data_IF_567883697943
#
_entry.id   IF_567883697943
#
_cell.length_a   1.000
_cell.length_b   1.000
_cell.length_c   1.000
_cell.angle_alpha   90.00
_cell.angle_beta   90.00
_cell.angle_gamma   90.00
#
_symmetry.space_group_name_H-M   'P 1'
#
loop_
_entity.id
_entity.type
_entity.pdbx_description
1 polymer ?
#
# COMPACT_ATOMS: atom_id res chain seq x y z
N UNK A 1 15.42 -70.40 0.41
CA UNK A 1 15.67 -69.03 1.00
C UNK A 1 15.76 -68.13 -0.41
N UNK A 2 16.99 -68.07 -1.47
CA UNK A 2 16.61 -67.28 -2.69
C UNK A 2 15.29 -66.59 -3.36
N UNK A 3 14.54 -67.62 -3.17
CA UNK A 3 13.13 -66.90 -3.85
C UNK A 3 11.88 -66.53 -3.25
N UNK A 4 12.31 -66.36 -1.85
CA UNK A 4 11.57 -65.73 -0.42
C UNK A 4 11.42 -63.79 -0.48
N UNK A 5 13.08 -64.20 -0.57
CA UNK A 5 14.22 -62.69 -0.67
C UNK A 5 13.72 -62.27 -1.95
N UNK A 6 13.61 -62.55 -2.83
CA UNK A 6 12.95 -61.71 -4.59
C UNK A 6 11.51 -61.76 -4.40
N UNK A 7 10.61 -61.96 -3.79
CA UNK A 7 9.08 -62.36 -3.37
C UNK A 7 9.00 -60.83 -2.21
N UNK A 8 9.77 -60.48 -1.51
CA UNK A 8 9.81 -59.44 -0.17
C UNK A 8 10.48 -58.70 -1.13
N UNK A 9 11.12 -58.29 -1.58
CA UNK A 9 11.82 -57.39 -2.58
C UNK A 9 10.54 -56.65 -3.88
N UNK A 10 9.90 -57.29 -4.35
CA UNK A 10 9.03 -57.65 -5.30
C UNK A 10 7.94 -56.76 -4.50
N UNK A 11 7.42 -57.41 -3.26
CA UNK A 11 6.32 -56.75 -2.51
C UNK A 11 6.63 -55.66 -2.33
N UNK A 12 7.93 -54.93 -1.56
CA UNK A 12 8.64 -53.75 -1.24
C UNK A 12 8.29 -52.84 -2.30
N UNK A 13 8.65 -53.11 -3.60
CA UNK A 13 9.16 -52.23 -4.92
C UNK A 13 7.48 -51.95 -4.92
N UNK A 14 6.35 -52.63 -5.04
CA UNK A 14 5.17 -52.99 -5.54
C UNK A 14 4.56 -51.51 -4.67
N UNK A 15 4.84 -52.05 -2.92
CA UNK A 15 4.07 -50.60 -2.61
C UNK A 15 4.59 -49.65 -2.34
N UNK A 16 6.36 -49.17 -2.45
CA UNK A 16 6.66 -47.80 -3.14
C UNK A 16 5.89 -47.33 -4.26
N UNK A 17 5.50 -48.16 -5.90
CA UNK A 17 5.13 -47.58 -6.26
C UNK A 17 3.43 -47.08 -6.06
N UNK A 18 2.62 -47.65 -5.31
CA UNK A 18 1.64 -47.70 -5.14
C UNK A 18 1.55 -46.47 -4.65
N UNK A 19 2.46 -46.61 -3.12
CA UNK A 19 2.65 -44.99 -2.40
C UNK A 19 3.04 -43.56 -3.69
N UNK A 20 3.93 -43.96 -4.18
CA UNK A 20 4.29 -42.74 -5.26
C UNK A 20 2.87 -42.57 -6.44
N UNK A 21 2.11 -43.22 -7.20
CA UNK A 21 1.09 -43.05 -7.59
C UNK A 21 -0.05 -42.08 -6.79
N UNK A 22 -0.45 -42.52 -5.56
CA UNK A 22 -1.37 -41.85 -4.29
C UNK A 22 -0.84 -40.19 -4.37
N UNK A 23 0.89 -40.27 -4.06
CA UNK A 23 0.83 -39.01 -3.82
C UNK A 23 0.82 -37.64 -5.36
N UNK A 24 0.86 -38.44 -6.52
CA UNK A 24 0.92 -37.96 -7.31
C UNK A 24 -0.63 -37.67 -7.89
N UNK A 25 -1.89 -38.81 -7.24
CA UNK A 25 -3.23 -38.14 -7.17
C UNK A 25 -3.78 -36.92 -6.25
N UNK A 26 -2.83 -37.13 -5.14
CA UNK A 26 -2.78 -35.74 -4.27
C UNK A 26 -2.31 -34.94 -5.10
N UNK A 27 -1.51 -34.60 -5.90
CA UNK A 27 -0.58 -33.43 -6.42
C UNK A 27 -1.73 -33.39 -7.15
N UNK A 28 -2.14 -33.82 -8.41
CA UNK A 28 -3.47 -33.66 -9.75
C UNK A 28 -4.19 -33.06 -8.58
N UNK A 29 -5.10 -33.44 -7.59
CA UNK A 29 -6.13 -32.91 -7.04
C UNK A 29 -5.64 -31.13 -6.89
N UNK A 30 -4.67 -31.24 -5.49
CA UNK A 30 -4.33 -30.51 -5.31
C UNK A 30 -3.98 -28.83 -6.63
N UNK A 31 -3.65 -29.52 -7.93
CA UNK A 31 -2.83 -28.25 -9.31
C UNK A 31 -4.42 -27.87 -9.17
N UNK A 32 -5.56 -28.88 -9.82
CA UNK A 32 -6.79 -28.92 -10.28
C UNK A 32 -7.27 -27.55 -9.26
N UNK A 33 -7.22 -27.40 -7.79
CA UNK A 33 -7.69 -26.63 -6.66
C UNK A 33 -6.94 -25.33 -7.09
N UNK A 34 -5.93 -24.83 -7.59
CA UNK A 34 -5.18 -23.91 -7.10
C UNK A 34 -5.64 -22.97 -8.81
N UNK A 35 -5.66 -21.48 -8.17
CA UNK A 35 -5.92 -20.18 -9.28
C UNK A 35 -4.59 -20.19 -9.89
N UNK A 36 -4.34 -20.88 -11.11
CA UNK A 36 -3.38 -21.32 -11.89
C UNK A 36 -3.26 -20.75 -13.15
N UNK A 37 -3.95 -19.01 -13.36
CA UNK A 37 -3.91 -18.47 -14.31
C UNK A 37 -2.61 -17.44 -14.26
N UNK A 38 -2.54 -17.05 -15.62
CA UNK A 38 -0.71 -16.68 -15.93
C UNK A 38 0.01 -17.53 -16.29
N UNK A 39 -0.32 -18.93 -15.21
CA UNK A 39 0.85 -19.89 -15.13
C UNK A 39 0.24 -21.27 -15.80
N UNK A 40 -0.45 -21.19 -16.91
CA UNK A 40 -0.45 -22.32 -17.96
C UNK A 40 0.20 -23.25 -18.41
N UNK A 41 1.90 -22.96 -18.82
CA UNK A 41 2.65 -23.20 -19.32
C UNK A 41 3.23 -24.62 -18.18
N UNK A 42 3.90 -24.23 -16.97
CA UNK A 42 3.81 -24.89 -15.63
C UNK A 42 3.05 -25.67 -15.73
N UNK A 43 1.43 -25.35 -15.61
CA UNK A 43 0.44 -26.63 -15.20
C UNK A 43 0.86 -27.44 -15.94
N UNK A 44 0.47 -27.54 -17.82
CA UNK A 44 1.04 -28.25 -18.84
C UNK A 44 2.34 -29.31 -18.58
N UNK A 45 3.06 -28.34 -17.94
CA UNK A 45 4.72 -29.26 -17.50
C UNK A 45 4.11 -30.06 -16.80
N UNK A 46 3.78 -29.65 -15.56
CA UNK A 46 3.26 -30.79 -14.24
C UNK A 46 2.67 -31.91 -14.89
N UNK A 47 1.39 -31.49 -15.57
CA UNK A 47 0.74 -32.12 -15.74
C UNK A 47 0.22 -33.25 -16.85
N UNK A 48 1.67 -33.43 -17.75
CA UNK A 48 2.31 -34.16 -18.84
C UNK A 48 3.51 -35.61 -18.02
N UNK A 49 3.81 -35.04 -16.65
CA UNK A 49 4.60 -35.87 -15.75
C UNK A 49 3.70 -36.66 -14.56
N UNK A 50 2.55 -36.12 -13.96
CA UNK A 50 1.51 -36.99 -13.76
C UNK A 50 1.40 -38.28 -14.24
N UNK A 51 2.04 -38.96 -15.39
CA UNK A 51 1.52 -40.27 -15.56
C UNK A 51 2.72 -41.00 -15.65
N UNK A 52 3.90 -40.54 -14.73
CA UNK A 52 5.13 -41.09 -14.59
C UNK A 52 5.14 -41.41 -13.07
N UNK A 53 4.93 -42.49 -12.46
CA UNK A 53 5.26 -42.68 -10.91
C UNK A 53 6.54 -42.20 -10.56
N UNK A 54 7.49 -42.40 -11.31
CA UNK A 54 9.03 -42.14 -11.14
C UNK A 54 9.07 -40.52 -10.95
N UNK A 55 8.83 -40.03 -11.53
CA UNK A 55 8.53 -38.42 -11.73
C UNK A 55 8.08 -37.60 -10.02
N UNK A 56 7.53 -38.28 -9.37
CA UNK A 56 6.90 -37.94 -8.10
C UNK A 56 7.60 -36.82 -7.39
N UNK A 57 8.87 -37.00 -7.35
CA UNK A 57 9.66 -35.81 -6.67
C UNK A 57 9.66 -34.51 -7.44
N UNK A 58 10.03 -35.07 -8.66
CA UNK A 58 10.09 -33.75 -9.90
C UNK A 58 8.87 -33.20 -9.87
N UNK A 59 7.90 -33.43 -9.69
CA UNK A 59 6.46 -32.87 -10.10
C UNK A 59 6.13 -32.34 -8.17
N UNK A 60 6.30 -33.22 -7.13
CA UNK A 60 6.37 -32.43 -6.38
C UNK A 60 6.71 -30.54 -5.76
N UNK A 61 7.97 -30.92 -6.29
CA UNK A 61 9.28 -29.71 -6.56
C UNK A 61 8.49 -28.77 -7.31
N UNK A 62 8.11 -29.21 -8.65
CA UNK A 62 7.62 -28.12 -9.56
C UNK A 62 6.06 -27.69 -8.83
N UNK A 63 5.14 -28.09 -8.41
CA UNK A 63 4.09 -27.79 -8.04
C UNK A 63 4.57 -26.96 -6.17
N UNK A 64 5.55 -27.38 -5.92
CA UNK A 64 5.79 -26.30 -4.68
C UNK A 64 6.63 -24.99 -5.07
N UNK A 65 6.90 -24.94 -6.24
CA UNK A 65 7.71 -23.87 -7.31
C UNK A 65 6.85 -23.18 -7.62
N UNK A 66 5.52 -23.91 -8.48
CA UNK A 66 4.50 -23.00 -9.08
C UNK A 66 3.39 -22.46 -7.98
N UNK A 67 3.28 -22.95 -6.87
CA UNK A 67 2.68 -22.31 -5.61
C UNK A 67 3.63 -21.14 -4.65
N UNK A 68 4.74 -20.72 -4.63
CA UNK A 68 5.34 -19.95 -4.39
C UNK A 68 5.02 -18.82 -5.73
N UNK A 69 4.80 -19.18 -6.57
CA UNK A 69 4.91 -17.90 -7.89
C UNK A 69 3.15 -17.42 -7.96
N UNK A 70 2.22 -18.54 -7.70
CA UNK A 70 0.93 -17.69 -7.73
C UNK A 70 0.74 -16.83 -5.99
N UNK A 71 1.80 -17.51 -5.10
CA UNK A 71 1.40 -16.40 -3.85
C UNK A 71 2.07 -14.95 -4.04
N UNK A 72 3.69 -15.01 -5.02
CA UNK A 72 3.93 -13.59 -5.29
C UNK A 72 3.18 -12.85 -6.16
N UNK A 73 2.25 -14.03 -7.09
CA UNK A 73 1.58 -12.95 -8.16
C UNK A 73 0.57 -12.31 -6.90
N UNK A 74 -0.42 -12.81 -6.23
CA UNK A 74 -1.57 -12.24 -5.66
C UNK A 74 -1.17 -11.36 -4.57
N UNK A 75 0.02 -11.69 -4.02
CA UNK A 75 0.95 -10.81 -3.08
C UNK A 75 1.25 -9.19 -3.75
N UNK A 76 2.11 -9.26 -5.20
CA UNK A 76 2.16 -8.26 -5.88
C UNK A 76 0.81 -7.24 -6.36
N UNK A 77 -0.11 -8.40 -6.84
CA UNK A 77 -1.65 -7.73 -7.62
C UNK A 77 -1.80 -6.95 -6.31
N UNK A 78 -1.79 -7.48 -5.31
CA UNK A 78 -2.88 -6.70 -4.04
C UNK A 78 -2.38 -5.86 -3.44
N UNK A 79 -0.97 -5.71 -3.21
CA UNK A 79 -0.27 -4.37 -3.57
C UNK A 79 -0.31 -2.85 -4.30
N UNK A 80 -0.06 -3.49 -5.62
CA UNK A 80 -0.31 -2.25 -6.73
C UNK A 80 -1.45 -1.70 -6.56
N UNK A 81 -2.89 -2.63 -6.20
CA UNK A 81 -3.75 -1.96 -5.89
C UNK A 81 -4.29 -0.66 -5.32
N UNK A 82 -3.38 -1.33 -3.37
CA UNK A 82 -3.44 -0.75 -2.22
C UNK A 82 -2.30 1.11 -2.35
N UNK A 83 -1.47 0.77 -3.64
CA UNK A 83 -0.32 1.62 -3.21
C UNK A 83 -0.81 3.11 -4.85
N UNK A 84 -1.94 2.28 -5.97
CA UNK A 84 -1.92 3.34 -7.23
C UNK A 84 -2.68 4.19 -7.11
N UNK A 85 -3.25 4.39 -5.65
CA UNK A 85 -4.13 6.07 -5.21
C UNK A 85 -2.90 7.13 -4.71
N UNK A 86 -1.98 6.45 -3.75
CA UNK A 86 -1.35 6.98 -3.32
C UNK A 86 -0.14 7.68 -4.24
N UNK A 87 0.65 6.52 -4.78
CA UNK A 87 1.28 6.87 -5.64
C UNK A 87 1.63 8.07 -7.02
N UNK A 88 -0.08 8.58 -7.16
CA UNK A 88 -0.18 9.47 -7.82
C UNK A 88 0.03 10.76 -7.73
N UNK A 89 0.10 10.98 -6.00
CA UNK A 89 0.46 12.27 -6.08
C UNK A 89 2.28 12.27 -5.43
N UNK A 90 2.47 11.56 -5.74
CA UNK A 90 4.32 11.38 -5.60
C UNK A 90 5.04 10.73 -6.45
N UNK A 91 5.66 11.53 -7.26
CA UNK A 91 6.07 11.33 -8.97
C UNK A 91 7.34 10.21 -9.05
N UNK A 92 8.23 10.51 -7.52
CA UNK A 92 8.79 9.60 -7.75
C UNK A 92 8.32 7.88 -7.15
N UNK A 93 7.38 8.30 -6.33
CA UNK A 93 6.35 6.60 -6.15
C UNK A 93 5.69 6.17 -7.29
N UNK A 94 4.83 6.64 -8.37
CA UNK A 94 4.76 6.72 -9.45
C UNK A 94 5.08 5.61 -10.25
N UNK A 95 6.43 6.50 -10.24
CA UNK A 95 7.05 5.81 -11.58
C UNK A 95 8.34 4.48 -11.14
N UNK A 96 8.08 4.41 -9.68
CA UNK A 96 8.73 3.00 -9.03
C UNK A 96 7.01 1.99 -9.28
N UNK A 97 5.95 2.43 -9.13
CA UNK A 97 4.43 1.95 -9.60
C UNK A 97 4.52 1.07 -10.42
N UNK A 98 5.03 2.56 -11.81
CA UNK A 98 4.96 2.04 -13.13
C UNK A 98 5.86 0.69 -13.84
N UNK A 99 7.01 0.76 -12.86
CA UNK A 99 8.22 -0.30 -13.09
C UNK A 99 7.44 -1.55 -12.87
N UNK A 100 7.21 -1.75 -11.33
CA UNK A 100 6.59 -2.69 -10.57
C UNK A 100 5.60 -3.53 -11.52
N UNK A 101 4.50 -2.71 -12.08
CA UNK A 101 3.18 -3.11 -13.03
C UNK A 101 3.95 -3.87 -14.01
N UNK A 102 5.07 -3.26 -15.14
CA UNK A 102 5.54 -3.77 -16.31
C UNK A 102 6.06 -4.99 -15.49
N UNK A 103 6.87 -5.32 -14.64
CA UNK A 103 7.51 -6.22 -14.25
C UNK A 103 6.35 -8.24 -13.77
N UNK A 104 5.09 -7.38 -13.59
CA UNK A 104 4.14 -7.69 -12.79
C UNK A 104 3.59 -8.58 -14.15
N UNK A 105 3.21 -7.69 -15.42
CA UNK A 105 2.68 -8.40 -16.46
C UNK A 105 3.87 -9.35 -17.37
N UNK A 106 5.19 -8.94 -17.01
CA UNK A 106 6.26 -9.86 -17.59
C UNK A 106 6.22 -11.40 -16.57
N UNK A 107 5.46 -11.49 -15.47
CA UNK A 107 5.98 -12.80 -14.57
C UNK A 107 6.95 -12.53 -13.62
N UNK A 108 7.68 -11.67 -14.01
CA UNK A 108 9.04 -10.97 -12.88
C UNK A 108 8.92 -10.76 -11.16
N UNK A 109 7.67 -11.52 -11.08
CA UNK A 109 6.78 -11.50 -9.22
C UNK A 109 8.04 -10.69 -8.04
N UNK A 110 9.34 -11.01 -8.20
CA UNK A 110 9.88 -10.95 -7.06
C UNK A 110 10.89 -9.32 -7.52
N UNK A 111 11.07 -8.98 -9.06
CA UNK A 111 11.37 -7.67 -9.08
C UNK A 111 10.08 -7.01 -8.72
N UNK A 112 9.05 -7.28 -9.61
CA UNK A 112 7.91 -6.44 -8.90
C UNK A 112 7.34 -6.09 -7.52
N UNK A 113 7.86 -7.15 -6.46
CA UNK A 113 7.88 -7.01 -5.23
C UNK A 113 8.28 -6.01 -4.94
N UNK A 114 10.18 -6.28 -5.51
CA UNK A 114 11.32 -4.78 -4.69
C UNK A 114 10.64 -3.74 -5.23
N UNK A 115 10.35 -3.83 -6.27
CA UNK A 115 10.00 -2.33 -7.11
C UNK A 115 8.94 -1.41 -5.93
N UNK A 116 7.48 -2.55 -5.97
CA UNK A 116 6.81 -2.28 -4.67
C UNK A 116 7.17 -1.72 -3.27
N UNK A 117 8.20 -2.16 -2.73
CA UNK A 117 8.59 -2.35 -1.29
C UNK A 117 9.08 -0.63 -1.66
N UNK A 118 9.86 -0.48 -2.36
CA UNK A 118 10.33 0.93 -2.89
C UNK A 118 9.83 1.92 -2.65
N UNK A 119 8.47 1.78 -3.60
CA UNK A 119 7.49 2.56 -4.16
C UNK A 119 6.91 3.04 -2.29
N UNK A 120 6.49 1.92 -1.81
CA UNK A 120 6.02 2.28 -0.20
C UNK A 120 6.73 2.77 0.86
N UNK A 121 8.21 2.33 0.54
CA UNK A 121 9.21 3.43 0.85
C UNK A 121 9.04 4.58 0.87
N UNK A 122 9.35 5.10 -0.37
CA UNK A 122 8.88 6.32 -0.62
C UNK A 122 7.94 7.18 -0.45
N UNK A 123 6.69 6.67 0.07
CA UNK A 123 5.32 6.97 0.14
C UNK A 123 5.58 7.12 1.33
N UNK A 124 5.98 6.18 2.59
CA UNK A 124 5.88 6.56 3.85
C UNK A 124 7.25 7.13 4.57
N UNK A 125 8.18 7.74 3.44
CA UNK A 125 9.21 8.81 3.65
C UNK A 125 8.90 10.15 3.80
N UNK A 126 7.96 10.56 2.80
CA UNK A 126 7.62 11.69 2.28
C UNK A 126 7.09 12.13 3.72
N UNK A 127 6.94 13.81 3.52
CA UNK A 127 6.38 14.79 4.57
C UNK A 127 5.73 15.69 4.22
N UNK A 128 4.43 15.93 4.62
CA UNK A 128 3.82 17.51 4.48
C UNK A 128 4.56 18.20 5.35
N UNK A 129 4.08 19.62 4.25
CA UNK A 129 4.29 21.02 4.80
C UNK A 129 3.22 21.86 4.30
N UNK A 130 3.09 22.12 5.99
CA UNK A 130 1.08 22.70 5.78
C UNK A 130 1.66 24.38 5.65
N UNK A 131 0.86 25.07 4.80
CA UNK A 131 0.33 26.55 4.94
C UNK A 131 -0.76 27.06 4.96
N UNK A 132 -1.03 28.34 5.83
CA UNK A 132 -2.26 28.72 5.45
C UNK A 132 -2.40 30.29 5.03
N UNK A 133 -3.77 30.10 4.69
CA UNK A 133 -4.07 31.57 4.06
C UNK A 133 -5.13 32.01 4.03
N UNK A 134 -5.71 33.21 4.64
CA UNK A 134 -7.30 33.59 5.04
C UNK A 134 -7.58 34.76 4.05
N UNK A 135 -8.74 34.18 3.36
CA UNK A 135 -9.34 35.22 2.93
C UNK A 135 -9.24 36.79 2.57
N UNK A 136 -9.16 37.14 4.08
CA UNK A 136 -9.19 39.00 4.86
C UNK A 136 -8.30 38.44 6.07
N UNK A 137 -7.58 39.84 5.92
CA UNK A 137 -6.52 40.08 7.28
C UNK A 137 -7.59 41.17 8.01
N UNK A 138 -8.01 42.23 7.48
CA UNK A 138 -8.43 43.40 7.93
C UNK A 138 -10.13 43.20 8.84
N UNK A 139 -9.85 43.73 10.02
CA UNK A 139 -11.66 43.36 10.62
C UNK A 139 -12.34 44.24 11.49
N UNK A 140 -12.95 44.27 11.51
CA UNK A 140 -13.98 45.43 12.41
C UNK A 140 -13.80 44.73 13.70
N UNK A 141 -13.42 45.82 14.86
CA UNK A 141 -13.33 44.98 16.30
C UNK A 141 -14.49 44.82 16.94
N UNK A 142 -14.34 43.51 17.33
CA UNK A 142 -15.72 42.95 18.44
C UNK A 142 -16.55 42.33 17.68
N UNK A 143 -16.46 42.34 16.16
CA UNK A 143 -17.59 42.32 15.05
C UNK A 143 -17.22 41.05 14.40
N UNK A 144 -18.28 39.84 14.41
CA UNK A 144 -18.58 38.67 13.90
C UNK A 144 -18.01 38.75 12.34
N UNK A 145 -17.41 37.92 11.83
CA UNK A 145 -17.02 38.06 10.56
C UNK A 145 -16.80 36.44 10.05
N UNK A 146 -17.31 36.10 8.82
CA UNK A 146 -17.03 34.81 7.84
C UNK A 146 -16.07 35.24 7.14
N UNK A 147 -15.30 34.45 7.01
CA UNK A 147 -13.63 34.26 7.05
C UNK A 147 -13.45 32.53 6.54
N UNK A 148 -12.91 32.65 5.15
CA UNK A 148 -12.29 31.35 4.41
C UNK A 148 -11.21 31.29 4.82
N UNK A 149 -10.56 29.92 5.41
CA UNK A 149 -9.04 29.81 5.47
C UNK A 149 -9.22 28.44 4.64
N UNK A 150 -7.90 28.45 3.84
CA UNK A 150 -7.28 27.61 2.79
C UNK A 150 -6.01 27.08 3.41
N UNK A 151 -6.10 25.77 2.95
CA UNK A 151 -4.61 24.90 4.21
C UNK A 151 -4.32 24.59 3.04
N UNK A 152 -3.44 24.85 2.26
CA UNK A 152 -2.19 23.95 1.04
C UNK A 152 -1.15 23.12 2.05
N UNK A 153 -0.87 22.27 0.84
CA UNK A 153 0.61 20.95 1.33
C UNK A 153 1.07 21.50 0.51
N UNK A 154 2.32 21.70 0.66
CA UNK A 154 3.47 22.22 -0.24
C UNK A 154 4.44 21.09 -0.31
N UNK A 155 4.28 20.19 1.02
CA UNK A 155 4.97 18.99 0.86
C UNK A 155 4.73 17.87 -0.08
N UNK A 156 5.81 16.89 0.27
CA UNK A 156 5.43 15.76 -0.65
C UNK A 156 5.10 14.42 -0.23
N UNK A 157 4.69 14.74 1.24
CA UNK A 157 3.88 13.73 1.73
C UNK A 157 2.25 13.97 2.85
N UNK A 158 1.80 12.99 2.41
CA UNK A 158 -0.12 13.44 3.07
C UNK A 158 0.28 13.92 4.17
N UNK A 159 -0.67 14.55 4.58
CA UNK A 159 -1.42 15.37 5.98
C UNK A 159 -2.29 14.71 6.42
N UNK A 160 -2.24 13.89 7.37
CA UNK A 160 -3.54 13.84 8.68
C UNK A 160 -4.23 14.32 9.68
N UNK A 161 -5.33 14.45 10.06
CA UNK A 161 -5.73 14.50 11.32
C UNK A 161 -4.98 16.29 11.55
N UNK A 162 -5.74 16.77 11.20
CA UNK A 162 -5.40 18.47 10.54
C UNK A 162 -6.14 19.30 11.69
N UNK A 163 -5.57 19.84 12.09
CA UNK A 163 -6.41 21.02 13.72
C UNK A 163 -5.63 22.36 13.44
N UNK A 164 -6.06 23.28 13.72
CA UNK A 164 -5.92 24.71 13.87
C UNK A 164 -6.28 25.46 14.47
N UNK A 165 -5.35 26.16 15.34
CA UNK A 165 -5.90 27.14 16.25
C UNK A 165 -5.35 28.55 15.94
N UNK A 166 -5.77 29.50 16.69
CA UNK A 166 -5.72 30.89 16.37
C UNK A 166 -4.79 31.35 18.29
N UNK A 167 -4.23 32.36 17.70
CA UNK A 167 -4.09 33.51 19.05
C UNK A 167 -5.24 33.84 19.63
N UNK A 168 -4.82 33.83 20.80
CA UNK A 168 -6.18 34.58 21.71
C UNK A 168 -6.80 35.62 21.27
N UNK A 169 -6.00 36.46 20.53
CA UNK A 169 -6.40 37.79 19.84
C UNK A 169 -8.07 37.94 18.96
N UNK A 170 -8.51 36.79 18.43
CA UNK A 170 -9.56 36.47 17.98
C UNK A 170 -10.17 35.15 19.06
N UNK A 171 -11.49 35.53 18.65
CA UNK A 171 -12.16 34.32 18.75
C UNK A 171 -13.33 33.46 17.32
N UNK A 172 -12.46 32.12 17.61
CA UNK A 172 -13.23 31.59 16.60
C UNK A 172 -14.51 30.20 16.56
N UNK A 173 -15.39 30.21 15.72
CA UNK A 173 -16.58 29.46 15.78
C UNK A 173 -16.65 28.54 14.50
N UNK A 174 -17.28 28.08 15.21
CA UNK A 174 -17.78 26.38 13.58
C UNK A 174 -16.23 26.29 12.45
N UNK A 175 -15.01 26.83 13.12
CA UNK A 175 -13.38 25.60 12.10
C UNK A 175 -13.85 24.48 12.25
N UNK A 176 -14.39 23.76 10.75
CA UNK A 176 -14.22 22.71 10.56
C UNK A 176 -12.74 21.87 10.69
N UNK A 177 -13.14 20.84 11.10
CA UNK A 177 -11.48 20.00 11.25
C UNK A 177 -11.27 19.41 9.47
N UNK A 178 -9.96 19.05 9.13
CA UNK A 178 -9.73 18.83 8.00
C UNK A 178 -9.29 17.04 8.05
N UNK A 179 -9.99 16.47 7.79
CA UNK A 179 -9.10 14.98 8.17
C UNK A 179 -7.87 14.43 7.19
N UNK A 180 -7.80 15.14 5.93
CA UNK A 180 -6.69 14.56 5.03
C UNK A 180 -6.13 16.01 4.07
N UNK A 181 -4.79 15.91 3.81
CA UNK A 181 -4.14 16.57 2.25
C UNK A 181 -3.31 15.96 1.96
N UNK A 182 -3.48 15.77 0.62
CA UNK A 182 -2.84 14.96 -0.45
C UNK A 182 -1.78 15.82 -1.06
N UNK A 183 -0.81 15.28 -1.18
CA UNK A 183 0.61 16.55 -1.57
C UNK A 183 0.62 17.40 -2.85
N UNK A 184 0.85 19.08 -2.90
CA UNK A 184 0.55 19.61 -3.59
C UNK A 184 -1.61 20.22 -4.16
N UNK A 185 -1.98 19.60 -2.75
CA UNK A 185 -3.54 19.75 -2.90
C UNK A 185 -3.86 20.87 -1.56
N UNK A 186 -4.77 21.67 -2.13
CA UNK A 186 -5.40 22.14 -1.04
C UNK A 186 -6.75 22.65 -0.82
N UNK A 187 -7.03 22.75 0.82
CA UNK A 187 -8.58 22.39 1.32
C UNK A 187 -8.68 23.88 1.79
N UNK A 188 -10.17 24.30 1.73
CA UNK A 188 -11.03 25.36 2.12
C UNK A 188 -11.70 25.24 3.14
N UNK A 189 -11.86 26.04 4.21
CA UNK A 189 -13.00 26.62 5.20
C UNK A 189 -13.49 27.47 5.20
N UNK A 190 -15.02 27.59 5.45
CA UNK A 190 -15.47 28.46 6.40
C UNK A 190 -15.50 28.49 8.29
N UNK A 191 -15.07 29.45 8.34
CA UNK A 191 -15.71 29.76 9.93
C UNK A 191 -15.88 31.10 10.43
N UNK A 192 -16.59 31.58 11.36
CA UNK A 192 -16.69 32.44 12.18
C UNK A 192 -15.22 33.01 12.75
N UNK A 193 -15.30 34.45 12.71
CA UNK A 193 -13.68 35.19 13.81
C UNK A 193 -14.76 36.27 14.20
N UNK A 194 -14.42 36.22 15.56
CA UNK A 194 -14.01 37.95 15.73
C UNK A 194 -13.15 38.47 16.63
N UNK A 195 -12.75 39.31 16.28
CA UNK A 195 -11.17 39.93 16.83
C UNK A 195 -11.23 40.49 18.58
N UNK A 196 -10.99 40.49 19.42
CA UNK A 196 -11.12 40.80 20.60
C UNK A 196 -10.29 41.87 21.19
N UNK A 197 -8.76 42.10 20.72
CA UNK A 197 -7.88 43.35 20.28
C UNK A 197 -7.87 44.18 19.37
N UNK A 198 -7.64 45.25 19.63
CA UNK A 198 -7.63 46.72 18.69
C UNK A 198 -5.84 47.27 18.57
N UNK A 199 -6.39 47.26 16.90
CA UNK A 199 -5.02 47.68 16.67
C UNK A 199 -4.67 46.72 15.25
N UNK A 200 -2.83 46.86 14.76
CA UNK A 200 -2.32 46.03 13.80
C UNK A 200 -1.45 44.54 14.67
N UNK A 201 -2.41 43.83 14.55
CA UNK A 201 -2.10 43.00 16.11
C UNK A 201 -2.03 41.29 15.16
N UNK A 202 -0.15 40.77 14.72
CA UNK A 202 -0.03 40.09 14.17
C UNK A 202 -0.66 38.57 14.04
N UNK A 203 -1.87 37.64 13.73
CA UNK A 203 -2.45 37.15 14.13
C UNK A 203 -1.39 35.51 14.17
N UNK A 204 -1.26 34.92 15.00
CA UNK A 204 -0.84 33.57 14.80
C UNK A 204 -1.53 32.79 14.84
N UNK A 205 -1.23 31.45 14.13
CA UNK A 205 -2.00 30.27 13.68
C UNK A 205 -1.22 29.21 13.84
N UNK A 206 -1.55 28.09 15.05
CA UNK A 206 -0.87 26.75 14.70
C UNK A 206 -1.43 25.90 14.36
N UNK A 207 -0.84 25.07 13.32
CA UNK A 207 -1.75 24.01 12.57
C UNK A 207 -0.88 22.32 13.63
N UNK A 208 -1.37 21.72 13.58
CA UNK A 208 -1.01 20.39 14.05
C UNK A 208 -1.24 19.46 13.18
N UNK A 209 -0.60 18.78 12.83
CA UNK A 209 -1.18 17.60 11.90
C UNK A 209 -0.37 16.15 11.91
N UNK A 210 -0.61 14.57 11.18
CA UNK A 210 0.07 13.78 11.16
C UNK A 210 0.83 13.39 10.15
N UNK A 211 1.63 13.06 9.47
CA UNK A 211 2.04 12.48 8.51
C UNK A 211 1.57 11.08 8.36
N UNK A 212 1.76 10.21 7.21
CA UNK A 212 1.58 8.60 6.94
C UNK A 212 2.40 7.50 8.14
N UNK A 213 3.02 7.59 8.58
CA UNK A 213 4.28 7.20 9.64
C UNK A 213 3.16 7.80 10.92
N UNK A 214 2.63 8.22 11.36
CA UNK A 214 1.95 8.68 12.24
C UNK A 214 2.15 9.71 13.19
N UNK A 215 3.59 10.59 12.66
CA UNK A 215 4.61 11.33 13.48
C UNK A 215 3.56 12.54 13.47
N UNK A 216 3.26 13.49 14.43
CA UNK A 216 2.73 14.91 14.90
C UNK A 216 3.78 15.46 14.31
N UNK A 217 3.46 16.53 13.33
CA UNK A 217 3.99 18.12 13.71
C UNK A 217 3.31 18.92 14.08
N UNK A 218 4.25 19.83 14.00
CA UNK A 218 3.21 21.49 14.35
C UNK A 218 3.99 22.53 14.16
N UNK A 219 3.52 23.33 13.28
CA UNK A 219 3.55 24.44 12.80
C UNK A 219 3.21 25.67 12.99
N UNK A 220 3.84 26.90 13.29
CA UNK A 220 3.25 28.01 13.41
C UNK A 220 3.75 29.43 12.25
N UNK A 221 2.49 30.07 12.39
CA UNK A 221 2.54 31.06 11.24
C UNK A 221 1.98 32.43 11.85
N UNK A 222 2.50 33.28 11.42
CA UNK A 222 1.97 34.99 11.99
C UNK A 222 1.52 35.23 10.48
N UNK A 223 0.06 35.48 10.35
CA UNK A 223 -0.45 36.65 9.70
C UNK A 223 -0.48 37.81 9.44
N UNK A 224 -0.07 38.80 8.64
CA UNK A 224 -0.40 40.52 9.09
C UNK A 224 -1.14 40.93 7.93
#
# INVERSE_FOLDING_TARGET
MKDKEKLDLIESKLRDYENRIQRLKRIERELDSLDTEGFESEVIAIKSKLKDPKKVEVVERELSELKLKIEKRKKAESTIKRLEILAGFIPDAEELLKIAEKEFKRGNYDTSLSYLSHCEKVIMEAEPELEVELSKTSFIFNRWENVEIKVKNYGDGFAKEIRISFSDDVVVRNLPEIDFIEPGISKSAEFSLRPVAEGEIPLEVTIVYRNLKGKKKSVRRTIR
#
